data_IF_530788249503
#
_entry.id   IF_530788249503
#
_cell.length_a   1.000
_cell.length_b   1.000
_cell.length_c   1.000
_cell.angle_alpha   90.00
_cell.angle_beta   90.00
_cell.angle_gamma   90.00
#
_symmetry.space_group_name_H-M   'P 1'
#
loop_
_entity.id
_entity.type
_entity.pdbx_description
1 polymer ?
#
# COMPACT_ATOMS: atom_id res chain seq x y z
N UNK A 1 2.70 -20.66 -4.92
CA UNK A 1 2.32 -20.82 -6.27
C UNK A 1 0.79 -20.23 -6.50
N UNK A 2 1.02 -19.32 -7.54
CA UNK A 2 0.10 -18.49 -8.22
C UNK A 2 -1.23 -19.06 -9.29
N UNK A 3 -1.47 -19.92 -9.10
CA UNK A 3 -2.84 -20.33 -10.30
C UNK A 3 -3.82 -19.77 -9.40
N UNK A 4 -4.82 -19.77 -10.36
CA UNK A 4 -6.36 -19.61 -10.45
C UNK A 4 -6.94 -20.92 -9.37
N UNK A 5 -7.42 -20.79 -8.31
CA UNK A 5 -8.36 -22.36 -7.76
C UNK A 5 -9.42 -22.33 -7.93
N UNK A 6 -9.94 -21.01 -8.50
CA UNK A 6 -11.85 -21.30 -8.45
C UNK A 6 -12.10 -21.04 -10.36
N UNK A 7 -10.90 -19.91 -10.86
CA UNK A 7 -11.29 -20.12 -12.18
C UNK A 7 -11.97 -18.72 -12.65
N UNK A 8 -13.13 -18.14 -13.65
CA UNK A 8 -13.66 -17.40 -13.61
C UNK A 8 -15.06 -17.30 -13.43
N UNK A 9 -16.20 -16.28 -13.40
CA UNK A 9 -17.44 -16.06 -13.06
C UNK A 9 -17.92 -17.08 -14.07
N UNK A 10 -19.39 -17.31 -13.75
CA UNK A 10 -20.25 -17.84 -14.70
C UNK A 10 -19.99 -19.12 -14.94
N UNK A 11 -19.16 -20.36 -14.28
CA UNK A 11 -18.50 -21.58 -14.26
C UNK A 11 -17.78 -21.62 -14.94
N UNK A 12 -16.44 -20.70 -14.74
CA UNK A 12 -15.31 -20.59 -15.30
C UNK A 12 -15.42 -20.58 -16.85
N UNK A 13 -16.27 -19.35 -17.53
CA UNK A 13 -16.19 -18.77 -18.49
C UNK A 13 -15.00 -18.98 -19.78
N UNK A 14 -13.87 -18.36 -19.09
CA UNK A 14 -12.60 -17.88 -19.58
C UNK A 14 -11.74 -19.20 -19.48
N UNK A 15 -12.22 -20.39 -18.95
CA UNK A 15 -11.26 -21.42 -19.12
C UNK A 15 -10.01 -21.00 -18.25
N UNK A 16 -10.01 -20.27 -16.77
CA UNK A 16 -8.55 -19.81 -16.19
C UNK A 16 -8.33 -20.48 -15.30
N UNK A 17 -9.27 -21.40 -14.60
CA UNK A 17 -8.90 -22.45 -13.37
C UNK A 17 -7.41 -23.05 -13.74
N UNK A 18 -6.85 -23.24 -13.15
CA UNK A 18 -4.75 -23.60 -13.08
C UNK A 18 -4.13 -22.56 -13.79
N UNK A 19 -4.42 -21.33 -14.14
CA UNK A 19 -3.75 -20.90 -15.34
C UNK A 19 -2.84 -20.06 -14.25
N UNK A 20 -2.22 -19.26 -14.44
CA UNK A 20 -1.56 -18.40 -13.79
C UNK A 20 -1.85 -17.22 -13.70
N UNK A 21 -1.78 -16.86 -12.19
CA UNK A 21 -2.33 -15.33 -11.74
C UNK A 21 -1.42 -13.87 -12.26
N UNK A 22 -1.55 -13.94 -13.85
CA UNK A 22 -0.67 -12.34 -13.76
C UNK A 22 -1.51 -11.22 -13.19
N UNK A 23 -0.97 -10.12 -12.86
CA UNK A 23 -1.23 -9.46 -12.02
C UNK A 23 -2.13 -8.12 -12.63
N UNK A 24 -1.87 -8.20 -14.08
CA UNK A 24 -3.40 -7.84 -15.25
C UNK A 24 -4.99 -7.98 -14.51
N UNK A 25 -5.30 -9.03 -13.96
CA UNK A 25 -6.54 -9.50 -13.35
C UNK A 25 -7.11 -8.74 -12.37
N UNK A 26 -5.76 -8.32 -11.78
CA UNK A 26 -6.64 -7.71 -10.35
C UNK A 26 -6.15 -6.13 -10.46
N UNK A 27 -5.10 -5.64 -11.28
CA UNK A 27 -5.21 -4.39 -11.31
C UNK A 27 -6.01 -2.99 -12.31
N UNK A 28 -6.69 -3.89 -12.25
CA UNK A 28 -7.92 -3.02 -13.31
C UNK A 28 -9.60 -3.25 -12.80
N UNK A 29 -10.49 -2.65 -12.49
CA UNK A 29 -11.76 -2.88 -11.79
C UNK A 29 -12.95 -3.41 -12.79
N UNK A 30 -12.59 -3.51 -14.26
CA UNK A 30 -13.42 -3.78 -15.15
C UNK A 30 -13.14 -5.31 -15.46
N UNK A 31 -11.69 -5.34 -15.05
CA UNK A 31 -11.75 -7.47 -15.33
C UNK A 31 -11.88 -7.78 -13.83
N UNK A 32 -12.00 -7.20 -12.93
CA UNK A 32 -12.23 -7.67 -11.33
C UNK A 32 -13.68 -7.99 -11.33
N UNK A 33 -14.27 -6.99 -11.77
CA UNK A 33 -15.74 -7.31 -11.62
C UNK A 33 -16.49 -8.11 -13.43
N UNK A 34 -16.10 -8.08 -13.79
CA UNK A 34 -16.44 -9.26 -15.42
C UNK A 34 -15.85 -10.64 -15.35
N UNK A 35 -14.71 -10.42 -14.41
CA UNK A 35 -14.02 -12.10 -14.83
C UNK A 35 -14.02 -12.76 -13.46
N UNK A 36 -13.72 -12.24 -12.59
CA UNK A 36 -13.12 -12.88 -11.31
C UNK A 36 -14.08 -13.32 -9.85
N UNK A 37 -14.11 -14.27 -9.99
CA UNK A 37 -15.19 -15.04 -8.69
C UNK A 37 -14.91 -13.89 -7.17
N UNK A 38 -15.50 -13.62 -6.34
CA UNK A 38 -15.43 -12.75 -5.24
C UNK A 38 -13.70 -14.09 -4.16
N UNK A 39 -14.01 -15.03 -4.51
CA UNK A 39 -12.79 -15.53 -3.55
C UNK A 39 -11.74 -15.68 -3.95
N UNK A 40 -11.59 -15.29 -5.43
CA UNK A 40 -9.81 -14.83 -5.93
C UNK A 40 -9.73 -13.33 -5.75
N UNK A 41 -10.44 -12.68 -5.80
CA UNK A 41 -10.10 -11.42 -5.96
C UNK A 41 -9.53 -10.96 -4.45
N UNK A 42 -8.86 -11.08 -3.34
CA UNK A 42 -8.91 -10.58 -2.21
C UNK A 42 -9.60 -9.53 -1.82
N UNK A 43 -8.79 -8.55 -0.72
CA UNK A 43 -9.29 -7.52 0.21
C UNK A 43 -8.55 -6.36 0.54
N UNK A 44 -8.71 -5.41 0.70
CA UNK A 44 -7.76 -4.52 0.86
C UNK A 44 -6.54 -4.56 1.78
N UNK A 45 -6.46 -5.64 2.76
CA UNK A 45 -5.30 -5.76 3.48
C UNK A 45 -4.25 -6.70 2.78
N UNK A 46 -5.07 -7.59 1.89
CA UNK A 46 -4.24 -8.29 0.78
C UNK A 46 -3.37 -7.83 -0.26
N UNK A 47 -4.28 -6.78 -0.96
CA UNK A 47 -3.32 -5.42 -1.66
C UNK A 47 -2.58 -4.69 -1.24
N UNK A 48 -2.81 -4.53 0.45
CA UNK A 48 -1.35 -3.86 1.16
C UNK A 48 -0.23 -4.56 0.91
N UNK A 49 -0.86 -5.87 1.80
CA UNK A 49 0.29 -6.90 1.15
C UNK A 49 1.38 -7.12 0.09
N UNK A 50 0.62 -6.91 -1.01
CA UNK A 50 1.35 -7.35 -2.33
C UNK A 50 1.85 -6.35 -2.85
N UNK A 51 1.41 -5.11 -2.61
CA UNK A 51 2.27 -3.55 -3.08
C UNK A 51 3.49 -3.66 -1.94
N UNK A 52 3.40 -3.95 -0.37
CA UNK A 52 4.69 -4.12 -0.04
C UNK A 52 5.54 -5.26 -0.14
N UNK A 53 5.26 -6.09 -0.76
CA UNK A 53 6.04 -7.41 -1.29
C UNK A 53 6.35 -6.56 -2.91
N UNK A 54 5.73 -5.80 -3.72
CA UNK A 54 6.60 -5.51 -4.87
C UNK A 54 7.60 -4.43 -4.52
N UNK A 55 7.29 -3.15 -3.35
CA UNK A 55 8.00 -2.55 -2.89
C UNK A 55 9.31 -3.24 -2.32
N UNK A 56 9.04 -4.25 -1.81
CA UNK A 56 10.59 -4.62 -1.30
C UNK A 56 11.58 -5.27 -2.10
N UNK A 57 10.86 -5.83 -3.31
CA UNK A 57 11.60 -6.78 -4.20
C UNK A 57 12.38 -5.20 -5.42
N UNK A 58 11.31 -4.06 -5.36
CA UNK A 58 12.19 -2.62 -6.16
C UNK A 58 12.95 -2.46 -5.59
N UNK A 59 12.97 -2.30 -3.79
CA UNK A 59 14.09 -1.47 -3.07
C UNK A 59 15.14 -2.07 -3.20
N UNK A 60 15.27 -3.83 -2.86
CA UNK A 60 16.21 -4.74 -3.29
C UNK A 60 17.08 -4.62 -4.50
N UNK A 61 16.53 -4.28 -6.05
CA UNK A 61 16.99 -4.46 -7.39
C UNK A 61 17.68 -2.79 -7.44
N UNK A 62 16.85 -1.76 -6.73
CA UNK A 62 17.47 -0.70 -6.94
C UNK A 62 18.60 -0.29 -6.14
N UNK A 63 18.84 -1.14 -4.60
CA UNK A 63 19.66 -1.23 -3.92
C UNK A 63 20.66 -1.88 -4.43
N UNK A 64 20.75 -2.88 -5.39
CA UNK A 64 21.85 -3.51 -6.31
C UNK A 64 22.59 -2.54 -7.39
N UNK A 65 21.55 -1.23 -7.68
CA UNK A 65 21.97 -0.64 -8.57
C UNK A 65 21.52 -0.59 -10.00
N UNK A 66 20.27 -1.59 -10.01
CA UNK A 66 19.65 -2.51 -11.04
C UNK A 66 18.29 -1.88 -11.39
N UNK A 67 17.90 -1.25 -12.45
CA UNK A 67 16.07 -0.78 -12.92
C UNK A 67 15.71 -2.36 -13.34
N UNK A 68 14.56 -2.26 -13.91
CA UNK A 68 13.81 -3.66 -14.22
C UNK A 68 13.33 -2.83 -15.82
N UNK A 69 13.30 -1.86 -15.88
CA UNK A 69 13.28 -1.29 -17.48
C UNK A 69 11.76 -1.93 -18.12
N UNK A 70 11.38 -2.82 -17.91
CA UNK A 70 9.95 -3.14 -17.87
C UNK A 70 9.09 -3.31 -17.00
N UNK A 71 8.56 -2.44 -16.09
CA UNK A 71 7.86 -2.75 -14.91
C UNK A 71 6.27 -2.68 -15.49
N UNK A 72 5.71 -3.58 -15.40
CA UNK A 72 4.13 -3.68 -15.88
C UNK A 72 3.68 -4.97 -14.69
N UNK A 73 2.10 -4.88 -15.16
CA UNK A 73 1.01 -6.13 -14.03
C UNK A 73 1.28 -7.23 -15.60
N UNK A 74 1.87 -7.04 -15.86
CA UNK A 74 2.09 -8.33 -16.79
C UNK A 74 3.30 -9.15 -16.54
N UNK A 75 4.38 -8.25 -15.84
CA UNK A 75 5.77 -9.11 -15.56
C UNK A 75 5.72 -9.53 -13.72
N UNK A 76 3.61 -9.29 -13.39
CA UNK A 76 3.79 -9.56 -11.68
C UNK A 76 2.77 -10.86 -12.00
N UNK A 77 3.42 -11.97 -11.25
CA UNK A 77 2.58 -12.75 -10.58
C UNK A 77 1.72 -12.50 -8.99
N UNK A 78 0.51 -12.45 -8.91
CA UNK A 78 0.01 -11.88 -7.59
C UNK A 78 -1.27 -12.93 -7.57
N UNK A 79 -0.97 -12.99 -6.30
CA UNK A 79 -2.05 -14.09 -5.39
C UNK A 79 -2.65 -13.04 -4.28
N UNK A 80 -4.00 -12.41 -4.56
CA UNK A 80 -4.33 -11.41 -3.44
C UNK A 80 -5.04 -12.49 -2.00
N UNK A 81 -5.14 -13.81 -2.50
CA UNK A 81 -5.84 -15.40 -1.54
C UNK A 81 -4.79 -15.56 -0.36
N UNK A 82 -3.43 -15.97 -1.52
CA UNK A 82 -2.28 -16.24 -0.23
C UNK A 82 -1.37 -14.88 0.04
N UNK A 83 -1.78 -14.09 -0.30
CA UNK A 83 -1.17 -12.62 0.22
C UNK A 83 0.28 -12.23 -0.84
N UNK A 84 0.43 -13.62 -2.01
CA UNK A 84 1.59 -13.58 -2.09
C UNK A 84 1.49 -12.64 -3.43
N UNK A 85 3.01 -12.21 -4.14
CA UNK A 85 3.75 -11.36 -5.30
C UNK A 85 4.87 -11.85 -5.51
N UNK A 86 5.36 -11.50 -6.77
CA UNK A 86 6.71 -11.68 -7.55
C UNK A 86 6.69 -11.55 -8.79
N UNK A 87 7.82 -10.58 -8.87
CA UNK A 87 8.41 -10.03 -10.03
C UNK A 87 8.90 -11.03 -10.88
N UNK A 88 8.77 -11.01 -12.37
CA UNK A 88 9.04 -11.67 -13.41
C UNK A 88 9.66 -11.55 -14.36
N UNK A 89 10.67 -12.03 -15.17
CA UNK A 89 11.10 -11.09 -16.32
C UNK A 89 12.41 -10.15 -16.07
N UNK A 90 13.27 -10.94 -15.15
CA UNK A 90 14.24 -10.33 -14.54
C UNK A 90 15.65 -10.53 -15.09
N UNK A 91 15.55 -11.15 -17.01
CA UNK A 91 16.94 -11.03 -17.25
C UNK A 91 17.11 -9.79 -18.30
N UNK A 92 16.12 -9.05 -18.68
CA UNK A 92 16.17 -7.88 -19.21
C UNK A 92 16.27 -6.25 -17.89
N UNK A 93 17.37 -6.56 -17.01
CA UNK A 93 17.65 -5.92 -16.23
C UNK A 93 18.56 -4.72 -16.77
N UNK A 94 18.75 -3.52 -16.54
CA UNK A 94 19.35 -2.17 -16.84
C UNK A 94 20.69 -2.22 -15.73
N UNK A 95 21.44 -1.78 -16.29
CA UNK A 95 22.58 -1.38 -15.06
C UNK A 95 23.10 0.02 -15.89
N UNK A 96 22.82 1.01 -15.28
CA UNK A 96 23.80 2.55 -16.04
C UNK A 96 25.27 2.22 -16.37
N UNK A 97 25.29 2.42 -17.64
CA UNK A 97 26.76 2.76 -18.28
C UNK A 97 27.68 0.93 -18.59
N UNK A 98 26.50 0.08 -18.48
CA UNK A 98 26.85 -1.68 -18.69
C UNK A 98 26.27 -2.51 -19.25
N UNK A 99 25.23 -2.31 -19.12
CA UNK A 99 23.78 -3.07 -19.54
C UNK A 99 22.63 -2.57 -20.06
N UNK A 100 22.61 -1.48 -21.49
CA UNK A 100 21.89 -0.72 -22.02
C UNK A 100 20.10 -1.35 -21.72
N UNK A 101 18.90 -0.57 -22.29
CA UNK A 101 17.93 -1.48 -21.82
C UNK A 101 17.50 -2.20 -23.37
N UNK A 102 16.72 -2.88 -23.26
CA UNK A 102 16.70 -4.21 -24.67
C UNK A 102 15.12 -3.43 -25.08
N UNK A 103 14.12 -2.69 -24.21
CA UNK A 103 12.47 -2.59 -24.43
C UNK A 103 12.85 -1.08 -23.70
N UNK A 104 11.43 -0.79 -24.42
CA UNK A 104 11.54 0.77 -24.18
C UNK A 104 10.51 0.80 -22.41
N UNK A 105 9.69 -0.36 -22.36
CA UNK A 105 9.01 -0.78 -21.27
C UNK A 105 7.39 -0.79 -21.74
N UNK A 106 6.63 -1.24 -21.06
CA UNK A 106 5.12 -1.41 -21.48
C UNK A 106 4.25 0.02 -21.49
N UNK A 107 3.27 -0.16 -22.54
CA UNK A 107 2.78 0.86 -22.52
C UNK A 107 1.79 1.14 -21.13
N UNK A 108 1.39 2.36 -20.79
CA UNK A 108 0.78 2.77 -19.60
C UNK A 108 1.80 2.82 -18.21
N UNK A 109 3.17 2.14 -18.14
CA UNK A 109 3.84 2.24 -17.48
C UNK A 109 4.90 2.91 -17.94
N UNK A 110 4.98 3.35 -19.41
CA UNK A 110 6.27 4.42 -19.26
C UNK A 110 6.19 5.94 -18.70
N UNK A 111 7.49 6.22 -18.16
CA UNK A 111 7.54 7.51 -17.40
C UNK A 111 7.40 8.87 -18.43
N UNK A 112 6.86 9.84 -18.27
CA UNK A 112 6.31 10.92 -18.94
C UNK A 112 7.79 11.66 -20.25
N UNK A 113 9.21 11.59 -19.05
CA UNK A 113 10.31 11.62 -19.61
C UNK A 113 10.64 11.28 -21.04
N UNK A 114 10.22 9.54 -20.58
CA UNK A 114 10.61 9.05 -21.87
C UNK A 114 9.80 8.97 -23.08
N UNK A 115 8.47 8.93 -22.55
CA UNK A 115 7.16 9.22 -23.68
C UNK A 115 7.43 10.50 -24.73
N UNK A 116 7.88 11.66 -23.87
CA UNK A 116 8.25 12.60 -24.33
C UNK A 116 9.43 12.83 -25.29
N UNK A 117 10.19 12.11 -25.30
CA UNK A 117 11.37 11.46 -25.85
C UNK A 117 11.70 10.64 -27.05
N UNK A 118 10.20 9.62 -27.33
CA UNK A 118 10.01 8.89 -27.94
C UNK A 118 10.64 8.75 -29.22
N UNK A 119 10.58 10.04 -29.97
CA UNK A 119 10.89 10.37 -31.25
C UNK A 119 12.76 10.46 -31.53
N UNK A 120 13.27 10.43 -30.82
CA UNK A 120 14.61 10.56 -30.70
C UNK A 120 15.25 9.18 -31.22
N UNK A 121 16.28 9.44 -31.22
CA UNK A 121 17.06 8.12 -31.60
C UNK A 121 17.38 7.40 -30.18
N UNK A 122 18.01 6.19 -30.03
CA UNK A 122 18.32 5.79 -28.79
C UNK A 122 19.80 6.22 -28.46
N UNK A 123 20.48 6.92 -29.66
CA UNK A 123 21.97 7.24 -29.54
C UNK A 123 22.25 8.88 -28.99
N UNK A 124 20.58 9.49 -29.08
CA UNK A 124 20.37 11.00 -28.71
C UNK A 124 20.72 11.25 -27.57
N UNK A 125 21.61 12.30 -27.35
CA UNK A 125 22.31 12.74 -25.70
C UNK A 125 20.87 12.91 -24.98
N UNK A 126 19.67 13.48 -25.71
CA UNK A 126 18.42 13.72 -24.93
C UNK A 126 17.17 12.70 -24.57
N UNK A 127 17.61 11.55 -25.62
CA UNK A 127 16.92 10.40 -25.25
C UNK A 127 16.87 10.17 -23.87
N UNK A 128 15.61 10.11 -23.55
CA UNK A 128 15.33 9.49 -21.67
C UNK A 128 15.05 7.99 -22.02
N UNK A 129 16.32 6.97 -21.53
CA UNK A 129 16.19 5.73 -21.29
C UNK A 129 15.77 5.15 -20.23
N UNK A 130 15.16 3.81 -19.70
CA UNK A 130 15.03 2.96 -18.65
C UNK A 130 15.68 3.08 -17.76
N UNK A 131 15.63 3.60 -16.20
CA UNK A 131 16.08 4.20 -15.23
C UNK A 131 15.93 3.76 -13.80
N UNK A 132 16.42 3.73 -12.95
CA UNK A 132 16.19 3.41 -11.50
C UNK A 132 15.16 5.08 -10.98
N UNK A 133 15.26 6.00 -11.52
CA UNK A 133 13.80 6.72 -11.63
C UNK A 133 12.99 6.69 -12.29
N UNK A 134 13.06 6.20 -13.56
CA UNK A 134 12.17 5.62 -14.65
C UNK A 134 10.89 4.68 -13.76
N UNK A 135 11.64 3.88 -13.38
CA UNK A 135 11.30 2.73 -12.32
C UNK A 135 10.58 3.06 -11.61
N UNK A 136 10.78 4.28 -10.49
CA UNK A 136 9.86 4.79 -9.21
C UNK A 136 8.67 5.10 -9.78
N UNK A 137 8.34 5.77 -11.10
CA UNK A 137 6.86 5.88 -11.70
C UNK A 137 6.20 4.95 -11.94
N UNK A 138 7.13 3.97 -12.61
CA UNK A 138 6.06 2.80 -13.00
C UNK A 138 5.55 1.56 -11.57
N UNK A 139 6.61 1.94 -10.08
CA UNK A 139 6.23 1.28 -9.23
C UNK A 139 5.33 2.25 -9.04
N UNK A 140 4.86 3.61 -8.73
CA UNK A 140 3.82 4.48 -7.95
C UNK A 140 2.93 4.15 -8.63
N UNK A 141 2.41 4.04 -9.99
CA UNK A 141 1.46 3.59 -11.22
C UNK A 141 0.91 2.47 -10.95
N UNK A 142 2.14 1.19 -10.37
CA UNK A 142 1.53 0.13 -10.23
C UNK A 142 0.81 -0.09 -8.56
N UNK A 143 1.61 0.51 -7.49
CA UNK A 143 0.91 0.73 -6.40
C UNK A 143 -0.42 1.18 -6.09
N UNK A 144 -0.68 2.26 -7.37
CA UNK A 144 -1.73 2.88 -7.69
C UNK A 144 -3.17 2.13 -7.83
N UNK A 145 -2.94 1.51 -9.28
CA UNK A 145 -3.23 0.52 -9.88
C UNK A 145 -4.26 -0.88 -9.14
N UNK A 146 -2.69 -1.09 -7.83
CA UNK A 146 -3.27 -2.20 -6.99
C UNK A 146 -4.36 -1.87 -6.31
N UNK A 147 -4.36 -0.63 -5.61
CA UNK A 147 -4.93 -0.39 -5.11
C UNK A 147 -6.40 0.43 -5.01
N UNK A 148 -6.36 1.15 -6.76
CA UNK A 148 -7.65 2.13 -6.85
C UNK A 148 -8.59 1.21 -8.24
N UNK A 149 -7.33 0.11 -8.63
CA UNK A 149 -7.75 -0.61 -9.93
C UNK A 149 -8.30 0.37 -11.20
N UNK A 150 -7.58 1.25 -11.04
CA UNK A 150 -7.59 2.29 -12.51
C UNK A 150 -6.05 3.39 -12.33
N UNK A 151 -5.35 3.81 -13.79
CA UNK A 151 -4.51 4.44 -13.69
C UNK A 151 -4.51 5.56 -13.69
N UNK A 152 -3.43 5.95 -12.59
CA UNK A 152 -3.46 7.68 -12.12
C UNK A 152 -3.47 8.79 -12.83
N UNK A 153 -3.03 8.69 -14.22
CA UNK A 153 -2.90 9.61 -15.73
C UNK A 153 -4.27 9.12 -16.77
N UNK A 154 -5.02 8.38 -16.34
CA UNK A 154 -6.02 8.07 -17.59
C UNK A 154 -7.64 8.96 -17.05
N UNK A 155 -7.56 10.05 -17.22
CA UNK A 155 -9.00 11.04 -17.15
C UNK A 155 -9.46 10.89 -18.25
N UNK A 156 -10.60 12.19 -18.14
CA UNK A 156 -11.20 12.27 -19.24
C UNK A 156 -11.00 13.98 -20.44
N UNK A 157 -9.76 14.03 -19.67
CA UNK A 157 -8.89 15.09 -20.96
C UNK A 157 -8.22 14.57 -22.25
N UNK A 158 -9.32 15.54 -23.12
CA UNK A 158 -8.30 15.16 -24.14
C UNK A 158 -7.67 16.37 -25.20
N UNK A 159 -6.65 15.75 -25.10
CA UNK A 159 -5.56 17.27 -25.54
C UNK A 159 -5.28 17.12 -27.40
N UNK A 160 -5.44 16.28 -28.23
CA UNK A 160 -5.28 15.73 -29.47
C UNK A 160 -7.19 15.39 -30.10
N UNK A 161 -7.19 15.68 -31.23
CA UNK A 161 -8.38 14.78 -31.66
C UNK A 161 -7.96 14.07 -32.53
N UNK A 162 -6.31 13.80 -32.79
CA UNK A 162 -5.60 12.43 -33.16
C UNK A 162 -5.54 11.29 -31.80
N UNK A 163 -6.18 10.48 -31.74
CA UNK A 163 -5.64 8.90 -30.99
C UNK A 163 -4.34 8.84 -30.42
N UNK A 164 -3.17 8.96 -31.40
CA UNK A 164 -1.94 8.75 -31.29
C UNK A 164 -1.24 9.50 -30.72
N UNK A 165 -1.41 10.55 -31.31
CA UNK A 165 -1.32 12.12 -30.16
C UNK A 165 -1.97 12.39 -28.79
N UNK A 166 -2.58 12.24 -28.50
CA UNK A 166 -3.41 12.27 -27.80
C UNK A 166 -2.96 11.13 -26.43
N UNK A 167 -2.38 10.14 -26.75
CA UNK A 167 -1.78 9.03 -26.38
C UNK A 167 -0.95 9.94 -25.68
N UNK A 168 0.48 9.96 -26.72
CA UNK A 168 1.27 10.58 -26.16
C UNK A 168 1.79 11.56 -25.42
N UNK A 169 0.77 12.91 -25.34
CA UNK A 169 0.63 13.88 -24.38
C UNK A 169 0.38 13.83 -23.32
N UNK A 170 -1.30 12.63 -23.24
CA UNK A 170 -1.53 11.90 -22.06
C UNK A 170 -0.89 11.35 -21.44
N UNK A 171 0.26 10.42 -21.66
CA UNK A 171 1.09 9.86 -21.09
C UNK A 171 2.52 10.21 -21.30
N UNK A 172 2.67 11.83 -22.08
CA UNK A 172 4.03 12.39 -21.75
C UNK A 172 3.43 13.70 -21.53
N UNK A 173 4.57 14.64 -22.44
CA UNK A 173 4.40 15.98 -21.61
C UNK A 173 3.52 16.81 -21.06
N UNK A 174 2.08 16.49 -21.52
CA UNK A 174 0.79 16.81 -20.90
C UNK A 174 0.29 16.08 -19.54
N UNK A 175 1.03 14.63 -19.50
CA UNK A 175 0.64 13.83 -18.13
C UNK A 175 0.13 14.53 -17.13
N UNK A 176 -0.93 14.58 -16.14
CA UNK A 176 -1.86 15.27 -15.39
C UNK A 176 -2.42 14.03 -14.39
N UNK A 177 -2.11 14.08 -13.25
CA UNK A 177 -2.60 12.84 -12.39
C UNK A 177 -4.58 13.43 -12.18
N UNK A 178 -5.00 12.25 -12.67
CA UNK A 178 -6.70 12.59 -11.92
C UNK A 178 -7.28 12.89 -10.95
N UNK A 179 -6.47 12.81 -9.84
CA UNK A 179 -7.10 13.80 -8.68
C UNK A 179 -6.22 14.63 -8.27
N UNK A 180 -5.23 15.13 -9.12
CA UNK A 180 -4.34 16.50 -9.15
C UNK A 180 -5.46 17.34 -8.68
N UNK A 181 -4.68 18.10 -7.14
CA UNK A 181 -5.51 19.03 -5.87
C UNK A 181 -5.76 20.41 -6.51
N UNK A 182 -4.98 20.83 -7.70
CA UNK A 182 -5.24 22.28 -8.25
C UNK A 182 -5.42 22.28 -9.87
N UNK A 183 -5.70 21.00 -10.47
CA UNK A 183 -6.22 21.31 -12.00
C UNK A 183 -7.12 19.75 -11.71
N UNK A 184 -8.67 19.92 -12.14
CA UNK A 184 -9.12 19.53 -12.33
C UNK A 184 -9.56 18.87 -13.95
N UNK A 185 -8.77 19.49 -14.68
CA UNK A 185 -9.09 19.39 -16.22
C UNK A 185 -8.92 17.47 -16.61
N UNK A 186 -8.20 16.94 -15.65
CA UNK A 186 -8.03 15.21 -16.52
C UNK A 186 -9.04 14.91 -15.34
N UNK A 187 -10.00 14.96 -14.08
CA UNK A 187 -10.68 14.12 -13.55
C UNK A 187 -11.57 13.40 -14.45
N UNK A 188 -12.00 12.21 -14.34
CA UNK A 188 -12.63 10.92 -14.78
C UNK A 188 -14.32 11.74 -14.23
N UNK A 189 -14.77 11.64 -15.16
CA UNK A 189 -16.22 11.76 -15.61
C UNK A 189 -16.91 10.46 -15.60
N UNK A 190 -17.91 10.43 -14.36
CA UNK A 190 -18.62 8.93 -13.93
C UNK A 190 -19.68 8.57 -15.43
N UNK A 191 -20.06 9.59 -15.76
CA UNK A 191 -21.06 9.32 -17.33
C UNK A 191 -20.42 8.52 -18.51
N UNK A 192 -18.26 8.91 -18.29
CA UNK A 192 -17.83 7.98 -19.18
C UNK A 192 -17.46 6.71 -18.78
N UNK A 193 -17.85 6.19 -17.53
CA UNK A 193 -17.40 4.88 -17.07
C UNK A 193 -18.46 3.82 -17.29
N UNK A 194 -18.16 2.62 -17.82
CA UNK A 194 -18.96 1.50 -17.76
C UNK A 194 -19.54 0.74 -16.12
N UNK A 195 -20.50 0.05 -16.38
CA UNK A 195 -20.87 -0.27 -14.89
C UNK A 195 -19.85 -1.11 -14.04
N UNK A 196 -18.75 -2.02 -14.86
CA UNK A 196 -18.23 -2.45 -14.49
C UNK A 196 -16.62 -1.69 -14.11
N UNK A 197 -16.92 -0.58 -14.61
CA UNK A 197 -15.42 -0.08 -13.77
C UNK A 197 -16.02 0.73 -12.64
N UNK A 198 -17.26 0.87 -12.36
CA UNK A 198 -18.10 1.92 -10.91
C UNK A 198 -17.53 0.54 -9.66
N UNK A 199 -17.68 1.24 -8.62
CA UNK A 199 -17.13 2.32 -8.13
C UNK A 199 -16.05 3.25 -8.32
N UNK A 200 -14.92 2.04 -8.59
CA UNK A 200 -13.70 2.13 -8.34
C UNK A 200 -12.84 3.02 -9.40
N UNK A 201 -13.46 3.24 -10.68
CA UNK A 201 -13.05 3.99 -11.71
C UNK A 201 -13.36 5.49 -11.12
N UNK A 202 -14.20 5.80 -10.77
CA UNK A 202 -15.11 7.21 -9.99
C UNK A 202 -14.42 7.87 -9.02
N UNK A 203 -12.98 8.32 -9.05
CA UNK A 203 -12.33 9.18 -7.66
C UNK A 203 -12.91 9.75 -6.73
N UNK A 204 -14.23 10.46 -7.09
CA UNK A 204 -15.25 10.90 -5.85
C UNK A 204 -15.31 10.07 -5.19
N UNK A 205 -15.71 8.76 -5.50
CA UNK A 205 -16.38 7.75 -5.23
C UNK A 205 -15.25 6.97 -4.03
N UNK A 206 -14.04 6.64 -4.56
CA UNK A 206 -13.12 5.99 -4.13
C UNK A 206 -11.80 6.86 -4.19
N UNK A 207 -11.85 7.53 -4.01
CA UNK A 207 -10.77 8.56 -3.54
C UNK A 207 -8.66 8.18 -3.23
N UNK A 208 -8.06 8.56 -3.41
CA UNK A 208 -6.56 8.23 -3.20
C UNK A 208 -6.77 8.11 -1.80
N UNK A 209 -7.35 9.20 -1.08
CA UNK A 209 -7.21 9.95 0.55
C UNK A 209 -8.13 8.25 1.49
N UNK A 210 -8.82 7.21 1.05
CA UNK A 210 -9.24 5.96 1.37
C UNK A 210 -8.12 5.29 1.46
N UNK A 211 -7.19 5.51 1.25
CA UNK A 211 -5.86 4.79 1.60
C UNK A 211 -4.54 5.46 2.59
N UNK A 212 -5.16 6.83 3.57
CA UNK A 212 -4.77 6.76 4.22
C UNK A 212 -3.99 7.55 3.93
N UNK A 213 -3.23 8.89 5.25
CA UNK A 213 -2.62 9.76 5.04
C UNK A 213 -1.11 9.74 4.34
N UNK A 214 -0.55 8.41 4.85
CA UNK A 214 1.17 7.69 4.43
C UNK A 214 1.03 7.81 3.17
N UNK A 215 0.18 6.67 2.72
CA UNK A 215 0.33 6.68 0.64
C UNK A 215 -0.37 7.87 -0.13
N UNK A 216 -0.95 8.42 0.34
CA UNK A 216 -2.03 9.98 0.15
C UNK A 216 -1.28 10.86 -0.14
N UNK A 217 -0.20 10.85 0.87
CA UNK A 217 0.94 11.74 0.37
C UNK A 217 2.16 11.23 -0.28
N UNK A 218 2.49 9.42 -0.52
CA UNK A 218 3.11 9.41 -1.45
C UNK A 218 2.62 9.34 -3.26
N UNK A 219 1.44 9.49 -3.24
CA UNK A 219 0.52 9.73 -4.40
C UNK A 219 0.89 11.02 -5.33
N UNK A 220 0.64 12.19 -4.25
CA UNK A 220 0.79 13.67 -4.38
C UNK A 220 2.23 13.37 -4.73
N UNK A 221 3.12 13.36 -4.28
CA UNK A 221 4.63 13.23 -4.73
C UNK A 221 5.06 12.30 -5.66
N UNK A 222 4.32 11.38 -6.16
CA UNK A 222 4.38 10.83 -7.23
C UNK A 222 3.85 11.58 -8.25
N UNK A 223 2.88 11.93 -8.23
CA UNK A 223 1.83 12.28 -9.33
C UNK A 223 1.66 13.63 -9.64
N UNK A 224 1.84 14.80 -8.55
CA UNK A 224 2.29 15.96 -8.81
C UNK A 224 3.32 16.48 -8.77
N UNK A 225 3.77 16.75 -7.59
CA UNK A 225 5.69 16.95 -7.40
C UNK A 225 6.17 16.20 -8.51
N UNK A 226 6.65 14.94 -8.58
CA UNK A 226 7.28 14.41 -9.27
C UNK A 226 7.14 13.42 -10.57
N UNK A 227 5.95 13.55 -10.47
CA UNK A 227 5.22 13.69 -12.21
C UNK A 227 6.18 13.92 -13.25
N UNK A 228 6.65 15.22 -13.51
CA UNK A 228 7.46 15.71 -14.86
C UNK A 228 8.62 15.99 -13.69
N UNK A 229 9.40 15.74 -13.12
CA UNK A 229 10.44 15.79 -11.79
C UNK A 229 10.69 14.75 -11.55
N UNK A 230 11.53 14.09 -11.89
CA UNK A 230 12.22 12.47 -11.54
C UNK A 230 12.90 12.41 -10.61
N UNK A 231 13.49 13.29 -9.83
CA UNK A 231 13.95 13.76 -8.51
C UNK A 231 13.33 13.88 -7.24
N UNK A 232 12.06 14.17 -7.49
CA UNK A 232 10.95 14.54 -6.56
C UNK A 232 10.25 12.96 -6.17
N UNK A 233 10.56 12.27 -6.88
CA UNK A 233 9.36 10.36 -6.83
C UNK A 233 9.69 9.88 -6.06
N UNK A 234 8.91 9.45 -5.43
CA UNK A 234 9.05 8.56 -3.97
C UNK A 234 10.12 7.37 -4.32
N UNK A 235 10.96 7.29 -3.26
CA UNK A 235 11.57 5.85 -3.57
C UNK A 235 10.93 4.14 -3.26
N UNK A 236 11.34 3.43 -3.72
CA UNK A 236 10.63 2.37 -2.93
C UNK A 236 11.12 1.87 -1.74
N UNK A 237 11.40 2.32 -0.88
CA UNK A 237 12.07 2.44 0.62
C UNK A 237 11.24 3.14 1.17
N UNK A 238 10.15 4.72 0.58
CA UNK A 238 9.19 5.19 1.06
C UNK A 238 8.44 4.39 0.97
N UNK A 239 8.28 3.68 -0.23
CA UNK A 239 6.60 2.98 -0.54
C UNK A 239 6.63 2.15 0.74
N UNK A 240 7.67 0.77 0.71
CA UNK A 240 7.68 0.35 2.25
C UNK A 240 7.42 0.66 3.30
N UNK A 241 8.26 1.96 3.99
CA UNK A 241 7.59 2.30 4.84
C UNK A 241 6.77 2.90 5.65
N UNK A 242 5.79 3.58 4.33
CA UNK A 242 4.43 4.11 4.20
C UNK A 242 3.80 2.72 4.13
N UNK A 243 3.94 1.88 3.55
CA UNK A 243 2.90 0.52 3.54
C UNK A 243 2.76 -0.21 4.84
N UNK A 244 3.77 -0.24 5.20
CA UNK A 244 4.45 -1.12 6.77
C UNK A 244 3.61 -0.35 8.04
N UNK A 245 3.68 1.04 8.11
CA UNK A 245 2.86 1.77 8.74
C UNK A 245 1.33 2.37 8.98
N UNK A 246 1.22 1.85 7.51
CA UNK A 246 -0.38 2.00 6.80
C UNK A 246 -1.08 0.50 6.93
N UNK A 247 -0.64 -0.23 7.33
CA UNK A 247 -0.98 -1.70 7.37
C UNK A 247 -1.66 -1.47 9.25
N UNK A 248 -0.37 -0.57 10.04
CA UNK A 248 -0.90 -0.78 11.43
C UNK A 248 -2.13 0.52 11.56
N UNK A 249 -2.71 1.01 10.92
CA UNK A 249 -3.56 1.63 11.16
C UNK A 249 -4.62 1.09 9.90
N UNK A 250 -4.82 -0.09 9.81
CA UNK A 250 -6.24 -1.21 9.20
C UNK A 250 -7.06 -1.25 10.29
N UNK A 251 -8.03 -1.51 10.05
CA UNK A 251 -9.61 -2.13 11.17
C UNK A 251 -10.51 -3.04 10.05
N UNK A 252 -10.48 -3.92 10.35
CA UNK A 252 -11.39 -5.01 9.78
C UNK A 252 -12.94 -4.65 9.64
N UNK A 253 -13.82 -4.58 8.33
CA UNK A 253 -15.07 -4.45 8.43
C UNK A 253 -16.26 -4.54 8.85
N UNK A 254 -16.84 -4.04 9.95
CA UNK A 254 -17.82 -5.22 10.70
C UNK A 254 -18.95 -5.54 9.58
N UNK A 255 -19.26 -5.31 8.90
CA UNK A 255 -20.33 -5.52 7.59
C UNK A 255 -19.50 -6.75 6.65
N UNK A 256 -18.11 -7.08 6.77
CA UNK A 256 -17.31 -7.90 5.89
C UNK A 256 -18.02 -7.93 4.64
N UNK A 257 -17.24 -6.16 3.99
CA UNK A 257 -18.09 -6.19 3.13
C UNK A 257 -17.15 -6.65 1.80
N UNK A 258 -16.81 -6.64 0.60
CA UNK A 258 -15.28 -7.74 0.11
C UNK A 258 -14.44 -6.83 0.14
N UNK A 259 -14.13 -5.56 0.24
CA UNK A 259 -12.79 -5.05 1.08
C UNK A 259 -12.35 -5.54 2.60
N UNK A 260 -13.27 -5.76 3.21
CA UNK A 260 -13.05 -6.52 4.61
C UNK A 260 -12.46 -5.71 5.64
N UNK A 261 -11.41 -4.90 4.80
CA UNK A 261 -10.50 -4.43 5.72
C UNK A 261 -10.66 -2.33 5.31
N UNK A 262 -9.97 -1.97 6.59
CA UNK A 262 -9.96 -0.26 5.39
C UNK A 262 -9.00 0.40 6.87
N UNK A 263 -8.41 1.54 6.01
CA UNK A 263 -7.55 2.31 6.68
C UNK A 263 -8.49 3.72 7.34
N UNK A 264 -8.06 3.18 8.83
CA UNK A 264 -8.59 4.41 10.02
C UNK A 264 -8.49 5.95 9.31
N UNK A 265 -9.25 6.37 9.23
CA UNK A 265 -9.43 8.01 8.74
C UNK A 265 -9.00 9.25 9.86
N UNK A 266 -8.57 8.46 10.98
CA UNK A 266 -8.66 9.83 12.25
C UNK A 266 -9.62 9.89 12.55
N UNK A 267 -11.13 9.65 12.13
CA UNK A 267 -12.00 10.54 12.66
C UNK A 267 -12.74 10.31 13.65
N UNK A 268 -13.46 10.94 14.31
CA UNK A 268 -13.56 10.05 15.37
C UNK A 268 -15.63 9.28 15.77
N UNK A 269 -16.11 9.31 14.43
CA UNK A 269 -17.12 8.31 13.83
C UNK A 269 -17.12 7.76 12.24
N UNK A 270 -15.96 6.69 12.87
CA UNK A 270 -15.51 6.00 11.60
C UNK A 270 -16.20 5.19 10.71
N UNK A 271 -16.07 5.16 9.54
CA UNK A 271 -17.38 4.27 8.84
C UNK A 271 -15.92 3.80 7.62
N UNK A 272 -16.31 2.78 6.80
CA UNK A 272 -15.63 1.61 6.62
C UNK A 272 -15.76 2.74 4.82
N UNK A 273 -14.87 3.07 3.85
CA UNK A 273 -14.83 4.14 3.19
C UNK A 273 -15.77 3.64 1.75
N UNK A 274 -15.61 2.10 1.74
CA UNK A 274 -16.19 0.84 0.62
C UNK A 274 -17.86 0.75 0.73
N UNK A 275 -17.97 0.17 2.20
CA UNK A 275 -19.72 -0.01 2.04
C UNK A 275 -20.55 0.88 3.04
N UNK A 276 -19.91 2.04 3.84
CA UNK A 276 -20.54 3.28 4.54
C UNK A 276 -20.99 2.59 5.68
N UNK A 277 -20.44 1.17 6.18
CA UNK A 277 -20.82 0.94 7.61
C UNK A 277 -20.35 1.48 8.46
N UNK A 278 -20.64 2.29 9.57
CA UNK A 278 -20.45 3.02 10.41
C UNK A 278 -19.73 1.94 11.97
N UNK A 279 -18.48 2.15 12.31
CA UNK A 279 -18.10 0.95 13.70
C UNK A 279 -19.02 1.28 14.37
N UNK A 280 -19.51 0.51 15.28
CA UNK A 280 -19.60 0.35 16.86
C UNK A 280 -19.28 -0.20 18.06
N UNK A 281 -18.97 0.93 18.72
CA UNK A 281 -18.34 0.32 20.11
C UNK A 281 -16.90 0.83 19.97
N UNK A 282 -16.07 1.06 21.34
CA UNK A 282 -14.86 2.06 21.57
C UNK A 282 -13.62 1.24 20.14
N UNK A 283 -13.14 1.85 19.71
CA UNK A 283 -11.98 1.65 19.27
C UNK A 283 -10.24 2.26 19.41
N UNK A 284 -9.65 1.38 20.57
CA UNK A 284 -8.43 1.69 21.02
C UNK A 284 -6.96 2.26 19.96
N UNK A 285 -6.88 3.39 19.96
CA UNK A 285 -5.60 4.04 19.24
C UNK A 285 -4.34 4.23 19.80
N UNK A 286 -3.36 3.12 19.84
CA UNK A 286 -1.30 3.31 20.56
C UNK A 286 -0.73 3.75 19.83
N UNK A 287 -0.80 5.60 20.49
CA UNK A 287 0.22 6.23 19.95
C UNK A 287 1.53 5.74 20.09
N UNK A 288 2.53 5.86 19.85
CA UNK A 288 3.82 5.28 20.07
C UNK A 288 4.73 6.41 20.22
N UNK A 289 5.77 5.72 21.81
CA UNK A 289 6.55 6.72 22.08
C UNK A 289 7.48 5.94 22.36
N UNK A 290 8.69 6.42 21.70
CA UNK A 290 9.97 5.89 22.07
C UNK A 290 11.01 6.59 22.93
N UNK A 291 11.75 6.21 23.89
CA UNK A 291 13.10 7.11 24.10
C UNK A 291 14.73 6.53 23.56
N UNK A 292 15.28 7.79 23.47
CA UNK A 292 16.48 7.82 22.98
C UNK A 292 17.67 7.76 24.26
N UNK A 293 17.19 7.61 25.20
CA UNK A 293 17.65 7.70 27.12
C UNK A 293 17.02 7.62 27.59
N UNK A 294 17.04 6.95 28.41
CA UNK A 294 16.18 6.56 29.43
C UNK A 294 15.91 7.47 30.65
N UNK A 295 14.39 7.80 30.65
CA UNK A 295 12.99 8.26 31.27
C UNK A 295 12.81 9.85 30.45
N UNK A 296 12.80 10.05 29.25
CA UNK A 296 12.60 11.20 28.33
C UNK A 296 11.54 9.91 26.90
N UNK A 297 10.13 10.47 26.83
CA UNK A 297 10.12 9.31 25.53
C UNK A 297 8.99 10.65 24.67
N UNK A 298 9.46 10.22 23.00
CA UNK A 298 9.12 11.37 22.61
C UNK A 298 8.09 10.59 20.81
N UNK A 299 7.77 10.95 20.97
CA UNK A 299 6.45 10.64 19.22
C UNK A 299 6.82 10.40 18.53
N UNK A 300 6.76 8.82 18.24
CA UNK A 300 7.61 8.01 16.80
C UNK A 300 6.76 8.41 15.79
N UNK A 301 5.34 9.54 15.76
CA UNK A 301 4.56 9.51 14.63
C UNK A 301 4.25 8.31 14.04
N UNK A 302 4.13 7.23 14.91
CA UNK A 302 3.55 5.98 14.64
C UNK A 302 2.63 5.69 15.37
N UNK A 303 1.45 4.98 14.69
CA UNK A 303 0.20 4.41 15.61
C UNK A 303 -0.63 3.35 15.30
N UNK A 304 -0.81 2.61 15.91
CA UNK A 304 -1.74 1.35 16.03
C UNK A 304 -3.04 1.25 15.86
N UNK A 305 -4.15 1.04 15.67
CA UNK A 305 -5.33 0.62 15.33
C UNK A 305 -5.43 -0.28 15.50
N UNK A 306 -6.33 -0.79 16.71
CA UNK A 306 -6.45 -1.73 17.74
C UNK A 306 -7.89 -2.90 17.28
N UNK A 307 -7.59 -3.90 16.82
CA UNK A 307 -8.67 -4.92 16.52
C UNK A 307 -8.47 -6.17 16.89
N UNK A 308 -10.07 -7.09 17.25
CA UNK A 308 -9.76 -8.67 18.02
C UNK A 308 -8.65 -9.56 17.56
N UNK A 309 -7.64 -9.77 18.04
CA UNK A 309 -7.11 -10.70 17.55
C UNK A 309 -5.57 -10.33 17.36
N UNK A 310 -5.55 -9.45 16.58
CA UNK A 310 -4.30 -8.48 16.62
C UNK A 310 -3.11 -8.81 17.15
N UNK A 311 -2.19 -9.36 16.72
CA UNK A 311 -1.26 -9.71 17.36
C UNK A 311 0.35 -8.67 17.32
N UNK A 312 0.61 -8.11 18.52
CA UNK A 312 1.98 -7.13 18.56
C UNK A 312 3.08 -8.34 18.52
N UNK A 313 4.24 -7.49 17.73
CA UNK A 313 5.70 -8.31 17.33
C UNK A 313 6.74 -7.55 17.48
N UNK A 314 8.01 -7.63 17.76
CA UNK A 314 9.21 -6.85 18.34
C UNK A 314 9.21 -5.51 17.83
N UNK A 315 8.73 -5.48 16.39
CA UNK A 315 8.76 -4.03 15.70
C UNK A 315 7.68 -3.20 16.42
N UNK A 316 6.80 -3.75 17.02
CA UNK A 316 5.84 -2.80 17.31
C UNK A 316 6.52 -2.45 18.92
N UNK A 317 7.15 -3.09 20.05
CA UNK A 317 7.68 -2.87 21.40
C UNK A 317 8.80 -2.19 21.09
N UNK A 318 9.85 -1.95 19.73
CA UNK A 318 10.90 -1.25 19.41
C UNK A 318 11.31 -1.09 18.32
N UNK A 319 11.28 0.40 18.38
CA UNK A 319 11.78 0.94 17.23
C UNK A 319 13.06 0.75 16.77
N UNK A 320 14.02 0.03 17.13
CA UNK A 320 15.11 -0.40 16.05
C UNK A 320 14.70 -1.39 15.68
N UNK A 321 13.69 -2.15 15.70
CA UNK A 321 13.38 -3.71 14.51
C UNK A 321 12.39 -2.89 13.75
N UNK A 322 12.59 -3.62 12.35
CA UNK A 322 11.68 -2.83 11.28
C UNK A 322 11.13 -3.90 10.80
N UNK A 323 10.01 -4.17 10.10
CA UNK A 323 9.39 -5.70 9.86
C UNK A 323 10.18 -5.68 8.07
N UNK A 324 11.14 -6.55 8.02
CA UNK A 324 11.51 -6.48 6.64
C UNK A 324 11.87 -8.02 6.73
N UNK A 325 12.47 -8.13 5.23
CA UNK A 325 12.70 -9.84 5.34
C UNK A 325 14.41 -10.23 5.92
N UNK A 326 15.12 -9.19 6.79
CA UNK A 326 15.95 -9.70 7.72
C UNK A 326 15.65 -9.94 8.87
N UNK A 327 14.25 -9.88 9.55
CA UNK A 327 14.07 -10.30 10.60
C UNK A 327 14.52 -11.57 10.92
N UNK A 328 15.12 -11.72 12.20
CA UNK A 328 15.32 -12.68 12.72
C UNK A 328 14.02 -13.90 13.17
N UNK A 329 14.33 -15.63 13.12
CA UNK A 329 12.69 -16.33 13.70
C UNK A 329 12.26 -15.72 15.22
N UNK A 330 12.94 -15.34 15.93
CA UNK A 330 12.74 -15.03 16.84
C UNK A 330 11.71 -13.45 16.98
N UNK A 331 12.26 -12.76 16.17
CA UNK A 331 11.70 -11.74 15.82
C UNK A 331 10.92 -11.75 15.07
N UNK A 332 10.21 -12.80 14.49
CA UNK A 332 8.96 -12.84 13.82
C UNK A 332 7.83 -13.51 14.85
N UNK A 333 8.03 -13.53 15.91
CA UNK A 333 7.05 -14.55 16.95
C UNK A 333 6.57 -13.14 18.27
N UNK A 334 5.30 -13.71 17.79
CA UNK A 334 4.50 -12.66 18.79
C UNK A 334 4.23 -12.35 20.07
N UNK A 335 4.58 -11.22 20.71
CA UNK A 335 5.04 -11.18 21.99
C UNK A 335 4.05 -10.37 22.91
N UNK A 336 2.12 -9.90 22.28
CA UNK A 336 1.34 -9.96 22.95
C UNK A 336 -0.03 -10.30 22.04
N UNK A 337 -1.08 -9.99 22.51
CA UNK A 337 -2.23 -9.91 21.28
C UNK A 337 -3.14 -8.95 21.82
N UNK A 338 -4.35 -8.57 21.36
CA UNK A 338 -5.61 -7.29 21.51
C UNK A 338 -6.67 -8.50 21.72
N UNK A 339 -7.66 -8.29 22.87
CA UNK A 339 -8.69 -9.18 22.76
C UNK A 339 -10.08 -8.01 23.42
N UNK A 340 -11.13 -7.99 22.31
CA UNK A 340 -12.16 -7.23 23.17
C UNK A 340 -12.99 -8.67 23.97
N UNK A 341 -13.62 -8.38 25.03
CA UNK A 341 -13.69 -8.70 26.35
C UNK A 341 -14.84 -8.42 26.75
N UNK A 342 -16.28 -9.02 26.85
CA UNK A 342 -17.38 -7.80 27.78
C UNK A 342 -17.68 -6.39 27.35
N UNK A 343 -17.06 -5.88 25.88
CA UNK A 343 -16.85 -4.66 25.51
C UNK A 343 -16.29 -3.60 26.25
N UNK A 344 -14.98 -4.31 26.60
CA UNK A 344 -13.58 -4.06 27.62
C UNK A 344 -12.34 -4.62 26.39
N UNK A 345 -11.39 -3.68 26.24
CA UNK A 345 -10.36 -4.33 25.34
C UNK A 345 -9.26 -4.92 26.29
N UNK A 346 -8.38 -5.20 25.91
CA UNK A 346 -7.39 -6.11 26.81
C UNK A 346 -6.25 -5.92 25.79
N UNK A 347 -4.73 -5.76 25.95
CA UNK A 347 -3.73 -6.20 25.84
C UNK A 347 -3.15 -7.36 26.77
N UNK A 348 -2.88 -8.57 26.09
CA UNK A 348 -2.51 -9.76 26.53
C UNK A 348 -0.82 -10.13 26.66
N UNK A 349 -0.11 -9.76 27.27
CA UNK A 349 1.11 -10.42 27.80
C UNK A 349 1.55 -11.88 27.02
N UNK A 350 2.09 -11.95 25.99
CA UNK A 350 2.68 -13.32 25.80
C UNK A 350 4.57 -13.49 25.90
N UNK A 351 4.96 -12.24 25.60
CA UNK A 351 6.64 -12.39 25.66
C UNK A 351 7.62 -11.28 25.83
N UNK A 352 6.80 -9.83 26.62
CA UNK A 352 7.24 -9.18 26.91
C UNK A 352 7.80 -8.61 28.54
N UNK A 353 9.01 -9.28 28.71
CA UNK A 353 8.97 -9.58 29.99
C UNK A 353 9.15 -8.29 31.12
N UNK A 354 9.25 -7.25 30.50
CA UNK A 354 9.25 -6.06 31.16
C UNK A 354 8.17 -4.42 30.76
N UNK A 355 7.24 -5.66 30.23
CA UNK A 355 6.01 -4.77 30.51
C UNK A 355 5.47 -4.00 31.55
N UNK A 356 5.08 -2.99 31.45
CA UNK A 356 4.48 -2.13 32.60
C UNK A 356 3.18 -0.92 32.84
N UNK A 357 2.55 -1.34 33.16
CA UNK A 357 1.16 -0.69 33.11
C UNK A 357 1.49 0.85 34.25
N UNK A 358 2.03 1.99 33.21
CA UNK A 358 2.58 3.30 34.02
C UNK A 358 1.20 3.79 34.62
N UNK A 359 0.05 3.60 34.55
CA UNK A 359 -0.96 4.96 34.87
C UNK A 359 -1.36 3.89 36.29
N UNK A 360 -1.11 2.41 36.14
CA UNK A 360 -1.54 1.68 37.89
C UNK A 360 -0.15 1.10 38.41
N UNK A 361 1.18 1.96 37.93
CA UNK A 361 2.17 1.54 38.52
C UNK A 361 2.28 0.22 38.65
N UNK A 362 2.43 -0.62 37.60
CA UNK A 362 2.90 -2.44 38.22
C UNK A 362 3.05 -3.07 36.77
N UNK A 363 4.04 -3.88 37.09
CA UNK A 363 4.47 -5.06 36.19
C UNK A 363 3.12 -5.78 35.68
N UNK A 364 3.22 -5.95 34.51
CA UNK A 364 2.53 -6.49 34.10
C UNK A 364 3.03 -8.27 32.95
N UNK A 365 3.10 -8.94 34.68
CA UNK A 365 3.32 -10.76 33.66
C UNK A 365 3.35 -11.12 33.23
N UNK A 366 4.50 -11.99 32.48
CA UNK A 366 3.88 -13.00 30.92
C UNK A 366 2.53 -14.01 31.95
N UNK A 367 1.49 -14.02 30.57
CA UNK A 367 0.26 -14.66 31.00
C UNK A 367 -0.40 -13.33 31.25
N UNK A 368 -0.25 -12.03 31.96
CA UNK A 368 -0.91 -11.52 32.39
C UNK A 368 -1.87 -10.80 31.26
N UNK A 369 -2.66 -9.53 31.71
CA UNK A 369 -3.22 -8.68 30.78
C UNK A 369 -3.48 -7.12 31.50
N UNK A 370 -3.61 -6.27 30.59
CA UNK A 370 -4.02 -4.88 31.26
C UNK A 370 -5.09 -4.22 30.22
N UNK A 371 -5.88 -3.93 30.46
CA UNK A 371 -7.11 -3.19 30.15
C UNK A 371 -6.72 -1.84 29.71
N UNK A 372 -6.79 -1.63 27.99
CA UNK A 372 -7.14 -0.89 27.40
C UNK A 372 -7.81 0.81 27.96
N UNK A 373 -7.94 1.42 28.45
CA UNK A 373 -8.63 3.01 28.60
C UNK A 373 -8.06 4.05 28.50
N UNK A 374 -8.59 4.97 28.22
CA UNK A 374 -8.66 6.90 27.68
C UNK A 374 -7.44 6.98 28.10
N UNK A 375 -6.43 7.65 27.34
CA UNK A 375 -5.16 8.19 28.70
C UNK A 375 -4.49 7.21 29.05
N UNK A 376 -4.71 5.98 29.39
CA UNK A 376 -3.53 5.22 29.69
C UNK A 376 -2.34 4.86 28.70
N UNK A 377 -1.18 4.49 30.03
CA UNK A 377 -0.12 4.51 28.97
C UNK A 377 0.51 3.50 29.85
N UNK A 378 1.26 2.84 28.83
CA UNK A 378 1.87 1.11 29.06
C UNK A 378 3.03 1.07 28.12
N UNK A 379 4.08 0.60 29.06
CA UNK A 379 5.10 0.66 28.65
C UNK A 379 5.58 -0.83 27.75
N UNK A 380 5.95 -1.33 26.99
CA UNK A 380 6.07 -2.49 26.47
C UNK A 380 7.61 -3.01 26.21
N UNK A 381 8.58 -2.09 26.15
CA UNK A 381 9.70 -2.01 26.43
C UNK A 381 10.81 -1.44 27.36
N UNK A 382 11.40 -1.80 28.60
CA UNK A 382 12.58 -0.67 29.07
C UNK A 382 13.77 -0.65 28.63
N UNK A 383 14.26 -1.96 27.22
CA UNK A 383 15.55 -1.65 26.79
C UNK A 383 15.88 -0.75 26.09
N UNK A 384 16.82 -0.51 25.44
CA UNK A 384 16.99 0.43 24.60
C UNK A 384 16.35 0.72 23.32
N UNK A 385 15.69 2.21 22.87
CA UNK A 385 15.02 2.44 21.86
C UNK A 385 13.31 1.59 22.27
N UNK A 386 12.93 1.38 23.02
CA UNK A 386 11.57 0.47 23.61
C UNK A 386 10.23 1.54 23.99
N UNK A 387 9.43 0.73 23.45
CA UNK A 387 8.18 2.03 23.35
C UNK A 387 7.28 2.15 24.71
N UNK A 388 6.97 3.10 24.67
CA UNK A 388 5.80 3.62 25.69
C UNK A 388 4.69 3.73 24.39
N UNK A 389 3.55 2.84 24.88
CA UNK A 389 2.32 3.65 24.45
C UNK A 389 1.52 4.33 24.78
N UNK A 390 0.68 5.21 24.86
CA UNK A 390 -0.34 6.00 25.03
C UNK A 390 -1.44 5.50 24.09
N UNK A 391 -3.08 5.16 25.44
CA UNK A 391 -3.99 4.75 24.60
C UNK A 391 -4.57 6.25 24.00
N UNK A 392 -5.19 5.91 23.44
CA UNK A 392 -6.79 6.80 23.06
C UNK A 392 -7.50 5.72 22.34
N UNK A 393 -8.83 6.45 22.59
CA UNK A 393 -10.47 5.76 22.44
C UNK A 393 -10.83 6.18 21.28
N UNK A 394 -11.38 6.41 20.22
CA UNK A 394 -11.99 6.66 18.94
C UNK A 394 -13.89 6.08 19.40
N UNK A 395 -14.39 7.23 18.56
CA UNK A 395 -15.99 6.22 18.46
C UNK A 395 -16.57 5.96 20.03
N UNK A 396 -16.12 7.43 21.01
CA UNK A 396 -16.42 7.69 22.46
C UNK A 396 -17.47 8.73 22.04
#
# INVERSE_FOLDING_TARGET
>A
HFFFAHGSVNDDMLGIKGREKVGKWFASASNRSKFLVAQEKGNWLTHLQITLMISRAVRRLHAAGVAHSDRSYNNLMVDPTSDGACINDIDGLVVPGKFPPDVVGTPDFIAPEMVETQHLDKTDPNRKLPSVATDRHALAVLIYMYLFYRHPLRGSKTHDPDATRDEQLTMGSQALFIENPTDASNRVKPSQLSKAQLPWGDPEKMPCSIAGPLLSALFQRAFVDGLHDPHQRPSASDWENAIVRTVDLIQPCPNKCEMGWYVFDNTTRPKCPYCGTAYVGKLPVLNFYSSRHSGSYHPDNHRLMVWDGQSLFPWHINRAIFPNEQLTPDQRRRVGYFQLHQGDWYLINENMPQMFDVTAQKDVAIGANVRLTEGGQILLSREERGRLVQIQMANV
#
